data_IF_456148864893
#
_entry.id   IF_456148864893
#
_cell.length_a   1.000
_cell.length_b   1.000
_cell.length_c   1.000
_cell.angle_alpha   90.00
_cell.angle_beta   90.00
_cell.angle_gamma   90.00
#
_symmetry.space_group_name_H-M   'P 1'
#
loop_
_entity.id
_entity.type
_entity.pdbx_description
1 polymer ?
#
# COMPACT_ATOMS: atom_id res chain seq x y z
N UNK A 1 -57.16 -13.58 -7.23
CA UNK A 1 -57.03 -14.33 -8.22
C UNK A 1 -58.11 -14.68 -9.07
N UNK A 2 -58.30 -14.15 -10.04
CA UNK A 2 -59.93 -14.58 -11.22
C UNK A 2 -59.77 -16.05 -10.49
N UNK A 3 -61.30 -16.14 -10.26
CA UNK A 3 -61.28 -18.31 -11.33
C UNK A 3 -61.06 -18.40 -11.99
N UNK A 4 -60.28 -19.85 -12.59
CA UNK A 4 -60.29 -20.44 -13.80
C UNK A 4 -61.41 -20.32 -14.00
N UNK A 5 -61.88 -19.95 -14.90
CA UNK A 5 -63.35 -20.91 -15.93
C UNK A 5 -62.68 -21.33 -16.27
N UNK A 6 -63.64 -22.35 -16.25
CA UNK A 6 -63.73 -24.21 -16.18
C UNK A 6 -64.57 -24.20 -17.91
N UNK A 7 -63.92 -24.08 -18.77
CA UNK A 7 -64.61 -24.46 -19.97
C UNK A 7 -65.50 -25.60 -20.32
N UNK A 8 -64.99 -26.72 -19.91
CA UNK A 8 -65.49 -27.82 -19.93
C UNK A 8 -65.28 -29.00 -18.59
N UNK A 9 -65.93 -29.73 -18.39
CA UNK A 9 -65.66 -31.12 -17.19
C UNK A 9 -66.35 -32.19 -17.79
N UNK A 10 -65.46 -33.05 -17.57
CA UNK A 10 -65.10 -34.53 -17.64
C UNK A 10 -65.64 -35.18 -16.18
N UNK A 11 -67.01 -36.09 -16.24
CA UNK A 11 -66.57 -36.90 -15.20
C UNK A 11 -66.38 -38.43 -15.35
N UNK A 12 -65.59 -39.28 -15.01
CA UNK A 12 -65.30 -40.49 -15.42
C UNK A 12 -64.86 -41.70 -14.30
N UNK A 13 -65.26 -42.60 -14.22
CA UNK A 13 -64.84 -44.06 -13.85
C UNK A 13 -64.13 -44.60 -14.10
N UNK A 14 -63.10 -44.92 -13.33
CA UNK A 14 -61.98 -45.51 -13.78
C UNK A 14 -61.19 -46.80 -12.79
N UNK A 15 -60.97 -47.91 -13.38
CA UNK A 15 -60.53 -49.45 -12.58
C UNK A 15 -59.66 -49.88 -12.58
N UNK A 16 -59.28 -50.29 -11.22
CA UNK A 16 -57.43 -50.52 -11.47
C UNK A 16 -57.38 -51.84 -12.27
N UNK A 17 -58.07 -52.85 -12.22
CA UNK A 17 -58.04 -54.36 -13.03
C UNK A 17 -58.40 -54.45 -14.35
N UNK A 18 -59.69 -53.37 -15.05
CA UNK A 18 -60.04 -53.51 -16.18
C UNK A 18 -59.23 -53.06 -17.33
N UNK A 19 -58.85 -53.66 -17.91
CA UNK A 19 -57.60 -53.40 -19.32
C UNK A 19 -58.46 -53.00 -20.69
N UNK A 20 -60.06 -53.06 -20.62
CA UNK A 20 -60.30 -51.98 -21.77
C UNK A 20 -60.10 -50.48 -21.78
N UNK A 21 -60.03 -50.43 -22.71
CA UNK A 21 -59.83 -49.13 -23.18
C UNK A 21 -61.52 -48.05 -22.95
N UNK A 22 -61.41 -47.57 -21.47
CA UNK A 22 -62.54 -46.21 -21.96
C UNK A 22 -62.67 -45.49 -23.01
N UNK A 23 -63.85 -45.89 -24.27
CA UNK A 23 -63.88 -44.56 -25.21
C UNK A 23 -65.21 -43.74 -24.77
N UNK A 24 -64.71 -42.15 -24.53
CA UNK A 24 -65.04 -41.16 -23.94
C UNK A 24 -66.21 -40.37 -25.13
N UNK A 25 -67.85 -40.81 -25.46
CA UNK A 25 -68.27 -40.17 -26.56
C UNK A 25 -69.11 -39.28 -26.44
N UNK A 26 -69.21 -38.68 -25.16
CA UNK A 26 -70.21 -37.70 -25.11
C UNK A 26 -69.01 -36.26 -24.73
N UNK A 27 -67.71 -36.49 -24.70
CA UNK A 27 -66.97 -35.21 -24.43
C UNK A 27 -65.88 -34.55 -25.63
N UNK A 28 -65.57 -34.00 -26.08
CA UNK A 28 -65.01 -33.59 -26.98
C UNK A 28 -63.96 -32.23 -26.56
N UNK A 29 -62.84 -32.48 -26.28
CA UNK A 29 -61.57 -31.40 -26.17
C UNK A 29 -61.56 -30.83 -27.29
N UNK A 30 -61.60 -29.51 -26.98
CA UNK A 30 -60.87 -28.65 -27.81
C UNK A 30 -59.86 -27.91 -27.71
N UNK A 31 -58.68 -27.33 -28.77
CA UNK A 31 -57.52 -27.18 -28.27
C UNK A 31 -57.74 -25.67 -27.78
N UNK A 32 -56.84 -25.55 -26.03
CA UNK A 32 -57.49 -24.15 -26.07
C UNK A 32 -58.42 -23.99 -24.46
N UNK A 33 -59.26 -25.16 -24.72
CA UNK A 33 -60.06 -24.99 -23.25
C UNK A 33 -59.74 -25.33 -22.28
N UNK A 34 -59.78 -24.63 -21.32
CA UNK A 34 -59.55 -25.13 -19.65
C UNK A 34 -60.40 -26.42 -19.66
N UNK A 35 -59.95 -27.57 -19.42
CA UNK A 35 -60.66 -28.80 -18.92
C UNK A 35 -60.15 -29.02 -17.11
N UNK A 36 -61.39 -29.73 -16.46
CA UNK A 36 -61.82 -30.27 -15.31
C UNK A 36 -62.05 -31.75 -15.43
N UNK A 37 -61.41 -32.72 -15.38
CA UNK A 37 -61.25 -34.12 -15.18
C UNK A 37 -61.34 -34.45 -13.89
N UNK A 38 -62.67 -35.07 -13.26
CA UNK A 38 -62.85 -36.15 -12.05
C UNK A 38 -62.93 -37.39 -12.73
N UNK A 39 -61.89 -37.70 -11.78
CA UNK A 39 -62.25 -39.58 -12.17
C UNK A 39 -61.94 -40.11 -10.57
N UNK A 40 -63.00 -41.20 -10.70
CA UNK A 40 -64.10 -41.43 -9.64
C UNK A 40 -62.69 -43.13 -9.92
N UNK A 41 -62.05 -43.54 -8.99
CA UNK A 41 -61.49 -44.88 -8.89
C UNK A 41 -62.29 -45.98 -8.47
N UNK A 42 -61.84 -47.18 -8.73
CA UNK A 42 -62.48 -48.38 -8.28
C UNK A 42 -61.59 -49.62 -8.79
N UNK A 43 -62.24 -50.73 -7.42
CA UNK A 43 -61.79 -52.05 -7.56
C UNK A 43 -62.80 -52.85 -7.16
N UNK A 44 -62.86 -53.86 -8.77
CA UNK A 44 -63.88 -54.96 -8.18
C UNK A 44 -65.59 -54.16 -8.18
N UNK A 45 -65.84 -52.69 -8.65
CA UNK A 45 -66.77 -52.18 -9.03
C UNK A 45 -67.08 -51.57 -6.85
N UNK A 46 -66.28 -51.23 -6.15
CA UNK A 46 -65.86 -50.53 -5.20
C UNK A 46 -65.12 -49.63 -5.07
N UNK A 47 -65.86 -48.38 -4.78
CA UNK A 47 -64.47 -47.59 -4.23
C UNK A 47 -63.17 -47.47 -4.17
N UNK A 48 -61.63 -47.05 -4.45
CA UNK A 48 -60.65 -47.44 -3.93
C UNK A 48 -59.87 -46.76 -3.24
N UNK A 49 -59.71 -46.69 -1.85
CA UNK A 49 -59.06 -46.18 -1.19
C UNK A 49 -57.66 -45.60 -1.87
N UNK A 50 -57.32 -44.81 -1.78
CA UNK A 50 -55.66 -44.21 -2.35
C UNK A 50 -54.95 -43.02 -0.99
N UNK A 51 -55.15 -43.20 0.12
CA UNK A 51 -55.06 -42.17 0.95
C UNK A 51 -52.87 -42.54 1.01
N UNK A 52 -52.68 -41.33 0.71
CA UNK A 52 -51.14 -41.51 1.22
C UNK A 52 -50.26 -41.36 -0.62
N UNK A 53 -51.20 -42.24 -1.33
CA UNK A 53 -50.61 -41.92 -2.48
C UNK A 53 -50.27 -40.97 -3.13
N UNK A 54 -49.55 -41.15 -4.14
CA UNK A 54 -49.37 -39.48 -5.23
C UNK A 54 -50.37 -40.05 -6.83
N UNK A 55 -50.76 -39.06 -7.69
CA UNK A 55 -51.27 -39.71 -8.99
C UNK A 55 -50.36 -38.61 -9.88
N UNK A 56 -50.43 -39.34 -11.28
CA UNK A 56 -49.83 -39.25 -12.51
C UNK A 56 -50.38 -39.27 -13.82
N UNK A 57 -50.87 -38.21 -14.71
CA UNK A 57 -51.28 -38.42 -15.78
C UNK A 57 -50.28 -38.93 -16.70
N UNK A 58 -50.41 -39.42 -17.94
CA UNK A 58 -49.87 -40.23 -18.89
C UNK A 58 -50.71 -40.54 -19.54
N UNK A 59 -50.15 -40.46 -21.02
CA UNK A 59 -50.56 -41.07 -22.16
C UNK A 59 -50.00 -40.57 -23.03
N UNK A 60 -50.79 -40.83 -24.46
CA UNK A 60 -50.20 -40.75 -26.15
C UNK A 60 -50.84 -39.74 -26.93
N UNK A 61 -50.50 -38.99 -27.67
CA UNK A 61 -51.25 -37.95 -28.40
C UNK A 61 -51.44 -38.44 -29.35
N UNK A 62 -52.27 -37.81 -30.64
CA UNK A 62 -52.84 -38.67 -31.74
C UNK A 62 -51.37 -38.62 -32.75
N UNK A 63 -50.79 -38.17 -32.53
CA UNK A 63 -49.23 -37.59 -33.43
C UNK A 63 -48.77 -38.40 -32.52
N UNK A 64 -48.47 -39.21 -31.57
CA UNK A 64 -47.54 -39.92 -31.16
C UNK A 64 -46.78 -39.48 -30.46
N UNK A 65 -46.74 -38.51 -29.95
CA UNK A 65 -46.09 -37.71 -28.49
C UNK A 65 -46.33 -38.69 -27.36
N UNK A 66 -45.83 -38.45 -26.32
CA UNK A 66 -45.99 -38.88 -25.04
C UNK A 66 -45.96 -37.77 -24.11
N UNK A 67 -46.93 -37.73 -23.45
CA UNK A 67 -47.28 -36.51 -22.12
C UNK A 67 -46.88 -37.51 -20.74
N UNK A 68 -46.59 -36.46 -20.05
CA UNK A 68 -46.88 -36.97 -18.54
C UNK A 68 -47.02 -35.57 -17.50
N UNK A 69 -48.08 -35.65 -16.73
CA UNK A 69 -47.87 -34.58 -15.91
C UNK A 69 -48.49 -34.53 -14.18
N UNK A 70 -48.07 -34.78 -12.99
CA UNK A 70 -48.03 -34.79 -11.83
C UNK A 70 -48.77 -33.41 -11.43
N UNK A 71 -48.43 -32.15 -11.55
CA UNK A 71 -48.81 -30.61 -11.36
C UNK A 71 -50.45 -30.94 -11.39
N UNK A 72 -50.74 -30.18 -10.52
CA UNK A 72 -52.56 -29.54 -10.65
C UNK A 72 -53.59 -31.04 -10.88
N UNK A 73 -52.88 -31.97 -10.03
CA UNK A 73 -54.09 -33.44 -10.05
C UNK A 73 -53.87 -33.18 -8.59
N UNK A 74 -55.51 -33.29 -8.05
CA UNK A 74 -55.53 -33.29 -6.28
C UNK A 74 -56.51 -34.03 -5.82
N UNK A 75 -56.17 -34.56 -5.46
CA UNK A 75 -57.17 -36.01 -4.24
C UNK A 75 -58.03 -35.51 -4.03
N UNK A 76 -59.60 -35.06 -3.77
CA UNK A 76 -60.21 -34.74 -3.80
C UNK A 76 -60.87 -35.85 -2.24
N UNK A 77 -60.69 -36.42 -2.22
CA UNK A 77 -61.72 -37.70 -1.18
C UNK A 77 -60.81 -38.91 -1.46
N UNK A 78 -59.97 -39.03 -0.97
CA UNK A 78 -59.16 -40.44 -1.09
C UNK A 78 -59.03 -42.08 -0.09
N UNK A 79 -60.33 -41.54 0.71
CA UNK A 79 -60.51 -43.03 0.74
C UNK A 79 -61.70 -43.09 -0.36
N UNK A 80 -62.35 -42.57 -1.26
CA UNK A 80 -63.44 -42.51 -2.06
C UNK A 80 -63.01 -42.85 -3.29
N UNK A 81 -61.55 -42.34 -3.35
CA UNK A 81 -60.57 -42.67 -4.75
C UNK A 81 -60.89 -41.36 -5.72
N UNK A 82 -61.27 -40.13 -5.20
CA UNK A 82 -61.62 -39.07 -6.05
C UNK A 82 -60.67 -38.18 -6.55
N UNK A 83 -60.52 -37.95 -7.75
CA UNK A 83 -59.12 -37.64 -8.06
C UNK A 83 -60.03 -36.38 -9.17
N UNK A 84 -59.44 -34.90 -8.88
CA UNK A 84 -59.52 -33.94 -9.76
C UNK A 84 -58.76 -32.99 -10.63
N UNK A 85 -58.43 -33.83 -11.92
CA UNK A 85 -57.37 -32.90 -12.46
C UNK A 85 -57.72 -32.01 -13.19
N UNK A 86 -56.51 -31.11 -13.72
CA UNK A 86 -56.80 -30.00 -14.69
C UNK A 86 -55.67 -30.51 -15.64
N UNK A 87 -55.79 -30.92 -17.13
CA UNK A 87 -54.78 -30.84 -18.00
C UNK A 87 -54.02 -29.68 -17.92
N UNK A 88 -53.02 -29.82 -18.11
CA UNK A 88 -52.20 -29.01 -19.15
C UNK A 88 -52.67 -28.76 -20.46
N UNK A 89 -52.50 -27.36 -21.07
CA UNK A 89 -52.45 -27.32 -22.29
C UNK A 89 -51.96 -27.91 -23.39
N UNK A 90 -50.64 -28.46 -23.39
CA UNK A 90 -49.82 -29.42 -23.72
C UNK A 90 -50.91 -30.91 -23.61
N UNK A 91 -51.65 -31.32 -23.06
CA UNK A 91 -52.32 -32.50 -23.28
C UNK A 91 -52.91 -33.00 -24.10
N UNK A 92 -54.03 -31.39 -24.55
CA UNK A 92 -54.60 -31.33 -25.50
C UNK A 92 -54.67 -30.49 -26.46
N UNK A 93 -53.18 -30.30 -26.90
CA UNK A 93 -53.32 -29.42 -28.07
C UNK A 93 -52.41 -29.92 -29.17
N UNK A 94 -53.21 -31.40 -29.60
CA UNK A 94 -52.83 -32.56 -31.00
C UNK A 94 -54.42 -32.55 -31.39
N UNK A 95 -54.72 -32.13 -32.58
CA UNK A 95 -56.25 -32.83 -32.96
C UNK A 95 -55.66 -34.38 -33.18
N UNK A 96 -57.08 -35.14 -32.95
CA UNK A 96 -57.37 -36.62 -32.23
C UNK A 96 -57.73 -37.65 -31.43
N UNK A 97 -57.55 -38.33 -31.86
CA UNK A 97 -57.67 -39.02 -30.37
C UNK A 97 -56.10 -39.50 -29.20
N UNK A 98 -56.56 -38.58 -28.24
CA UNK A 98 -55.45 -39.20 -27.78
C UNK A 98 -55.80 -40.27 -26.43
N UNK A 99 -54.62 -40.86 -26.08
CA UNK A 99 -54.97 -42.19 -25.03
C UNK A 99 -54.02 -41.84 -23.82
N UNK A 100 -54.81 -42.08 -22.73
CA UNK A 100 -54.63 -40.99 -21.19
C UNK A 100 -55.02 -42.55 -19.98
N UNK A 101 -53.94 -42.13 -19.30
CA UNK A 101 -53.71 -43.39 -18.27
C UNK A 101 -53.64 -42.56 -16.97
N UNK A 102 -54.45 -42.62 -15.64
CA UNK A 102 -53.84 -41.92 -14.68
C UNK A 102 -52.79 -43.12 -14.05
N UNK A 103 -51.97 -43.07 -13.73
CA UNK A 103 -51.10 -43.55 -12.78
C UNK A 103 -51.42 -43.53 -10.93
N UNK A 104 -51.23 -44.30 -10.29
CA UNK A 104 -51.41 -43.76 -8.68
C UNK A 104 -49.85 -44.74 -8.55
N UNK A 105 -49.85 -43.92 -7.34
CA UNK A 105 -47.47 -44.33 -6.90
C UNK A 105 -47.67 -44.41 -5.90
N UNK A 106 -47.24 -44.74 -4.96
CA UNK A 106 -47.15 -45.12 -3.02
C UNK A 106 -46.01 -45.65 -3.11
N UNK A 107 -45.41 -45.84 -1.88
CA UNK A 107 -43.66 -46.06 -1.57
C UNK A 107 -43.93 -47.44 -1.67
N UNK A 108 -44.32 -48.42 -2.20
CA UNK A 108 -44.30 -49.59 -2.78
C UNK A 108 -44.92 -50.05 -3.78
N UNK A 109 -45.52 -49.43 -4.64
CA UNK A 109 -45.99 -49.68 -6.16
C UNK A 109 -46.56 -48.72 -6.66
N UNK A 110 -46.55 -49.16 -7.88
CA UNK A 110 -47.40 -47.79 -9.05
C UNK A 110 -48.47 -49.05 -9.85
N UNK A 111 -49.47 -48.48 -9.96
CA UNK A 111 -50.62 -49.10 -10.24
C UNK A 111 -51.27 -48.16 -11.79
N UNK A 112 -51.41 -48.99 -12.97
CA UNK A 112 -51.74 -48.80 -13.87
C UNK A 112 -53.10 -48.22 -14.10
N UNK A 113 -54.05 -47.26 -14.18
CA UNK A 113 -55.46 -47.70 -14.46
C UNK A 113 -55.82 -47.68 -15.50
N UNK A 114 -57.45 -48.31 -15.99
CA UNK A 114 -58.01 -48.80 -17.22
C UNK A 114 -57.92 -47.19 -17.91
N UNK A 115 -57.42 -47.20 -19.28
CA UNK A 115 -57.00 -46.42 -19.88
C UNK A 115 -58.33 -45.78 -20.76
N UNK A 116 -58.36 -44.79 -21.27
CA UNK A 116 -59.38 -43.62 -21.76
C UNK A 116 -59.12 -42.74 -22.67
N UNK A 117 -59.73 -42.61 -23.62
CA UNK A 117 -59.55 -42.20 -24.68
C UNK A 117 -60.41 -40.39 -25.06
N UNK A 118 -59.82 -39.90 -25.32
CA UNK A 118 -60.21 -38.19 -25.22
C UNK A 118 -60.34 -37.63 -26.98
N UNK A 119 -61.10 -37.20 -27.59
CA UNK A 119 -61.05 -36.89 -28.67
C UNK A 119 -60.88 -35.64 -28.49
N UNK A 120 -59.47 -34.71 -29.40
CA UNK A 120 -59.64 -33.30 -29.27
C UNK A 120 -59.64 -32.88 -30.70
N UNK A 121 -60.56 -31.59 -30.91
CA UNK A 121 -60.54 -31.12 -31.83
C UNK A 121 -60.01 -29.66 -31.84
N UNK A 122 -59.32 -29.12 -33.07
CA UNK A 122 -59.09 -28.00 -33.24
C UNK A 122 -60.15 -26.47 -32.80
N UNK A 123 -59.67 -25.77 -32.15
CA UNK A 123 -60.44 -23.78 -31.99
C UNK A 123 -60.05 -23.26 -33.60
N UNK A 124 -61.24 -22.55 -33.31
CA UNK A 124 -60.80 -21.10 -34.26
C UNK A 124 -59.10 -20.54 -34.19
N UNK A 125 -58.98 -20.41 -32.91
CA UNK A 125 -57.88 -19.78 -32.07
C UNK A 125 -56.17 -20.89 -32.63
N UNK A 126 -56.69 -22.11 -32.48
CA UNK A 126 -55.42 -22.84 -32.49
C UNK A 126 -53.87 -22.31 -32.19
N UNK A 127 -53.78 -21.88 -33.62
CA UNK A 127 -52.63 -21.01 -33.94
C UNK A 127 -52.22 -19.67 -33.01
N UNK A 128 -53.21 -18.93 -32.59
CA UNK A 128 -52.71 -17.99 -31.91
C UNK A 128 -52.12 -18.51 -30.38
N UNK A 129 -52.67 -20.02 -30.10
CA UNK A 129 -52.37 -20.23 -28.73
C UNK A 129 -51.11 -20.92 -28.54
N UNK A 130 -50.94 -21.88 -29.83
CA UNK A 130 -49.75 -22.29 -29.91
C UNK A 130 -48.50 -21.46 -30.10
N UNK A 131 -48.14 -20.11 -30.68
CA UNK A 131 -47.39 -19.36 -31.49
C UNK A 131 -47.40 -18.51 -29.68
N UNK A 132 -48.47 -18.25 -29.28
CA UNK A 132 -48.65 -17.38 -27.76
C UNK A 132 -47.57 -18.33 -26.64
N UNK A 133 -47.94 -19.70 -26.70
CA UNK A 133 -47.19 -20.33 -26.02
C UNK A 133 -45.63 -20.44 -26.12
N UNK A 134 -45.32 -20.75 -27.42
CA UNK A 134 -43.89 -20.34 -27.86
C UNK A 134 -43.29 -18.99 -27.39
N UNK A 135 -43.77 -17.86 -27.73
CA UNK A 135 -43.42 -16.79 -27.03
C UNK A 135 -43.26 -16.37 -25.82
N UNK A 136 -44.26 -17.19 -24.68
CA UNK A 136 -43.82 -16.80 -23.27
C UNK A 136 -42.87 -17.85 -22.65
N UNK A 137 -42.16 -18.82 -23.62
CA UNK A 137 -41.45 -19.62 -22.67
C UNK A 137 -39.78 -19.39 -23.35
N UNK A 138 -39.95 -18.28 -24.68
CA UNK A 138 -39.29 -17.34 -24.98
C UNK A 138 -38.85 -16.79 -23.98
N UNK A 139 -39.93 -16.02 -23.63
CA UNK A 139 -39.83 -14.83 -22.65
C UNK A 139 -39.46 -15.34 -21.24
N UNK A 140 -40.34 -16.86 -21.04
CA UNK A 140 -39.53 -17.24 -19.82
C UNK A 140 -37.91 -17.46 -19.79
N UNK A 141 -37.17 -17.98 -20.78
CA UNK A 141 -35.55 -18.04 -20.78
C UNK A 141 -34.97 -16.96 -20.75
N UNK A 142 -35.40 -15.86 -21.37
CA UNK A 142 -34.87 -14.48 -21.63
C UNK A 142 -34.54 -14.29 -19.66
N UNK A 143 -35.87 -14.25 -19.17
CA UNK A 143 -36.16 -13.55 -17.99
C UNK A 143 -35.09 -14.56 -17.16
N UNK A 144 -35.14 -15.49 -17.02
CA UNK A 144 -34.17 -16.24 -16.54
C UNK A 144 -32.56 -15.79 -16.65
N UNK A 145 -31.71 -15.38 -18.16
CA UNK A 145 -30.75 -15.02 -18.65
C UNK A 145 -30.24 -13.91 -17.85
N UNK A 146 -31.76 -12.97 -17.90
CA UNK A 146 -31.74 -11.21 -17.26
C UNK A 146 -31.68 -11.88 -15.49
N UNK A 147 -31.82 -12.71 -14.94
CA UNK A 147 -31.64 -12.92 -13.64
C UNK A 147 -30.03 -13.25 -13.30
N UNK A 148 -29.85 -14.03 -14.66
CA UNK A 148 -28.17 -14.52 -14.22
C UNK A 148 -27.44 -13.52 -14.53
N UNK A 149 -27.02 -12.45 -15.01
CA UNK A 149 -26.73 -11.67 -15.63
C UNK A 149 -26.57 -10.72 -14.19
N UNK A 150 -27.61 -10.49 -13.74
CA UNK A 150 -27.79 -9.36 -12.41
C UNK A 150 -26.74 -10.03 -11.27
N UNK A 151 -26.81 -11.37 -11.13
CA UNK A 151 -25.72 -12.27 -10.20
C UNK A 151 -24.41 -11.86 -10.35
N UNK A 152 -24.62 -11.59 -11.74
CA UNK A 152 -22.79 -12.09 -12.33
C UNK A 152 -22.13 -10.25 -12.18
N UNK A 153 -23.30 -9.20 -12.58
CA UNK A 153 -23.01 -8.28 -11.92
C UNK A 153 -23.03 -7.51 -10.71
N UNK A 154 -23.75 -8.34 -9.83
CA UNK A 154 -23.45 -8.06 -8.16
C UNK A 154 -21.88 -8.65 -7.66
N UNK A 155 -21.45 -9.83 -8.58
CA UNK A 155 -20.11 -10.36 -7.88
C UNK A 155 -19.16 -9.41 -9.05
N UNK A 156 -19.43 -9.11 -9.87
CA UNK A 156 -18.23 -8.09 -10.73
C UNK A 156 -18.00 -6.47 -9.34
N UNK A 157 -19.26 -6.20 -9.22
CA UNK A 157 -19.27 -5.05 -8.09
C UNK A 157 -18.52 -5.68 -7.03
N UNK A 158 -18.59 -6.39 -6.57
CA UNK A 158 -18.19 -7.00 -5.27
C UNK A 158 -16.41 -7.32 -5.04
N UNK A 159 -16.05 -8.12 -6.64
CA UNK A 159 -14.46 -7.89 -6.71
C UNK A 159 -14.02 -6.62 -6.82
N UNK A 160 -14.82 -6.01 -7.40
CA UNK A 160 -13.88 -4.56 -7.58
C UNK A 160 -13.78 -3.58 -6.17
N UNK A 161 -15.02 -4.11 -5.49
CA UNK A 161 -14.92 -3.56 -3.97
C UNK A 161 -13.65 -4.26 -3.12
N UNK A 162 -13.37 -5.51 -3.50
CA UNK A 162 -12.34 -6.08 -2.81
C UNK A 162 -11.10 -5.75 -3.35
N UNK A 163 -11.18 -5.39 -4.89
CA UNK A 163 -9.41 -4.98 -5.18
C UNK A 163 -9.15 -3.78 -5.17
N UNK A 164 -10.26 -2.44 -4.88
CA UNK A 164 -9.45 -1.37 -4.25
C UNK A 164 -9.50 -1.16 -2.78
N UNK A 165 -9.96 -2.26 -1.57
CA UNK A 165 -9.57 -2.61 -0.60
C UNK A 165 -7.93 -2.93 -0.58
N UNK A 166 -7.42 -3.94 -1.00
CA UNK A 166 -6.33 -4.74 -1.77
C UNK A 166 -5.23 -3.67 -1.95
N UNK A 167 -5.69 -2.79 -2.91
CA UNK A 167 -4.74 -1.50 -3.49
C UNK A 167 -4.92 -0.72 -2.51
N UNK A 168 -5.21 -0.82 -1.70
CA UNK A 168 -5.36 0.41 -0.31
C UNK A 168 -4.21 0.06 1.16
N UNK A 169 -4.92 -1.20 0.81
CA UNK A 169 -3.86 -1.65 1.90
C UNK A 169 -2.51 -1.88 1.39
N UNK A 170 -1.94 -2.76 0.23
CA UNK A 170 -0.59 -2.10 -0.81
C UNK A 170 0.05 -1.24 -0.93
N UNK A 171 -0.76 0.28 -0.82
CA UNK A 171 -0.08 0.99 -0.62
C UNK A 171 0.35 1.78 0.46
N UNK A 172 -0.37 1.62 1.65
CA UNK A 172 0.36 1.59 2.90
C UNK A 172 1.16 0.89 3.19
N UNK A 173 1.03 -0.01 3.44
CA UNK A 173 2.27 -1.18 3.38
C UNK A 173 3.43 -0.71 2.43
N UNK A 174 3.26 -0.49 1.53
CA UNK A 174 4.61 0.55 0.56
C UNK A 174 4.81 1.80 0.95
N UNK A 175 4.26 2.88 1.60
CA UNK A 175 4.14 3.73 2.56
C UNK A 175 4.98 3.88 3.61
N UNK A 176 4.83 2.82 4.38
CA UNK A 176 5.27 2.24 5.79
C UNK A 176 6.94 1.97 5.47
N UNK A 177 7.19 1.31 4.55
CA UNK A 177 8.43 0.70 3.80
C UNK A 177 8.95 1.87 3.79
N UNK A 178 8.79 2.99 2.93
CA UNK A 178 9.20 4.14 2.29
C UNK A 178 9.78 4.89 3.36
N UNK A 179 8.77 4.99 4.33
CA UNK A 179 9.22 5.79 5.62
C UNK A 179 10.13 5.71 7.11
N UNK A 180 10.42 4.10 6.58
CA UNK A 180 11.28 3.63 7.44
C UNK A 180 12.80 4.00 6.79
N UNK A 181 12.95 3.53 5.59
CA UNK A 181 14.19 3.49 4.65
C UNK A 181 14.16 5.17 4.95
N UNK A 182 13.13 5.90 4.71
CA UNK A 182 13.77 7.47 4.70
C UNK A 182 14.58 7.80 5.63
N UNK A 183 13.67 6.96 6.88
CA UNK A 183 14.14 7.83 8.52
C UNK A 183 15.75 7.04 8.58
N UNK A 184 15.67 5.66 8.02
CA UNK A 184 17.37 5.21 8.23
C UNK A 184 18.17 6.13 7.45
N UNK A 185 17.47 6.25 6.24
CA UNK A 185 18.74 7.45 5.13
C UNK A 185 19.24 8.64 6.42
N UNK A 186 17.79 9.19 6.84
CA UNK A 186 18.36 10.43 7.33
C UNK A 186 19.43 10.08 9.27
N UNK A 187 19.27 9.16 9.88
CA UNK A 187 19.51 8.65 10.80
C UNK A 187 20.94 8.63 10.50
N UNK A 188 21.59 7.70 8.97
CA UNK A 188 23.17 7.47 8.24
C UNK A 188 23.77 9.07 8.21
N UNK A 189 22.80 9.74 7.79
CA UNK A 189 23.19 11.33 7.66
C UNK A 189 23.53 12.01 8.50
N UNK A 190 22.65 11.49 9.61
CA UNK A 190 23.08 12.69 11.07
C UNK A 190 24.48 12.01 11.63
N UNK A 191 25.03 10.59 11.94
CA UNK A 191 25.58 10.00 12.18
C UNK A 191 27.24 10.59 11.47
N UNK A 192 27.06 10.45 9.63
CA UNK A 192 28.41 11.24 9.19
C UNK A 192 28.63 12.13 9.38
N UNK A 193 27.34 13.49 9.65
CA UNK A 193 27.79 15.11 10.22
C UNK A 193 28.34 14.41 11.65
N UNK A 194 27.81 14.29 11.79
CA UNK A 194 28.91 14.06 13.61
C UNK A 194 30.34 13.63 13.10
N UNK A 195 30.58 12.60 12.61
CA UNK A 195 32.12 12.02 12.46
C UNK A 195 32.62 12.91 11.31
N UNK A 196 31.99 14.02 10.58
CA UNK A 196 32.73 15.04 10.15
C UNK A 196 33.21 16.18 11.00
N UNK A 197 32.11 16.73 12.11
CA UNK A 197 32.02 17.55 12.65
C UNK A 197 33.31 17.19 13.56
N UNK A 198 33.20 15.77 14.03
CA UNK A 198 34.07 15.18 14.95
C UNK A 198 35.57 15.41 14.24
N UNK A 199 35.82 14.85 12.99
CA UNK A 199 37.17 15.30 12.24
C UNK A 199 37.67 16.64 12.55
N UNK A 200 36.73 17.56 11.78
CA UNK A 200 36.75 18.94 11.98
C UNK A 200 37.30 19.74 12.94
N UNK A 201 36.79 18.72 14.55
CA UNK A 201 37.11 19.23 15.88
C UNK A 201 38.79 19.30 15.90
N UNK A 202 38.87 17.55 16.02
CA UNK A 202 40.30 16.88 16.10
C UNK A 202 41.37 17.93 14.81
N UNK A 203 41.37 17.89 13.59
CA UNK A 203 42.12 18.70 13.10
C UNK A 203 42.10 20.14 13.39
N UNK A 204 41.42 20.77 14.04
CA UNK A 204 41.67 22.42 14.70
C UNK A 204 42.02 22.44 16.01
N UNK A 205 41.98 21.01 16.50
CA UNK A 205 42.46 21.15 17.80
C UNK A 205 44.42 20.66 17.21
N UNK A 206 44.40 19.52 16.67
CA UNK A 206 45.69 19.24 16.23
C UNK A 206 46.60 20.26 15.79
N UNK A 207 46.13 21.17 14.34
CA UNK A 207 46.80 22.07 13.92
C UNK A 207 46.38 23.50 14.79
N UNK A 208 46.69 23.37 15.91
CA UNK A 208 46.76 24.50 16.77
C UNK A 208 47.41 25.97 16.18
N UNK A 209 46.43 26.69 15.91
CA UNK A 209 46.78 27.66 15.01
C UNK A 209 48.33 28.26 15.05
N UNK A 210 49.11 28.47 14.23
CA UNK A 210 50.05 28.82 13.93
C UNK A 210 50.15 29.91 13.93
N UNK A 211 50.22 31.09 14.39
CA UNK A 211 50.43 32.65 13.80
C UNK A 211 51.66 32.78 13.81
N UNK A 212 51.58 32.90 11.69
CA UNK A 212 52.55 33.08 11.21
C UNK A 212 53.14 34.98 11.36
N UNK A 213 54.63 35.20 11.58
CA UNK A 213 54.49 36.26 12.07
C UNK A 213 55.42 37.33 10.69
N UNK A 214 55.23 38.07 10.67
CA UNK A 214 55.57 38.82 9.00
C UNK A 214 56.75 39.62 9.51
N UNK A 215 57.98 39.32 8.66
CA UNK A 215 58.92 40.27 8.52
C UNK A 215 58.61 41.74 8.67
N UNK A 216 59.06 42.47 9.91
CA UNK A 216 59.28 43.87 9.42
C UNK A 216 60.52 44.44 10.06
N UNK A 217 61.11 45.24 9.07
CA UNK A 217 62.17 46.11 9.00
C UNK A 217 61.83 47.41 8.88
N UNK A 218 62.21 47.84 10.59
CA UNK A 218 62.83 48.76 11.12
C UNK A 218 63.67 49.81 10.41
N UNK A 219 63.41 51.16 9.81
CA UNK A 219 64.21 52.01 9.41
C UNK A 219 65.68 52.44 10.31
N UNK A 220 66.40 52.37 10.19
CA UNK A 220 67.51 52.89 11.13
C UNK A 220 67.82 51.34 11.95
N UNK A 221 67.12 50.20 12.12
CA UNK A 221 68.29 49.29 12.91
C UNK A 221 68.48 48.13 12.45
N UNK A 222 69.83 47.80 12.79
CA UNK A 222 70.01 46.39 12.48
C UNK A 222 69.39 45.09 12.77
N UNK A 223 68.42 45.33 13.31
CA UNK A 223 67.29 44.07 13.74
C UNK A 223 66.62 43.58 12.65
N UNK A 224 66.18 42.53 12.19
CA UNK A 224 64.72 42.02 11.99
C UNK A 224 63.62 41.72 12.96
N UNK A 225 62.45 42.17 13.15
CA UNK A 225 61.01 42.40 13.94
C UNK A 225 60.45 40.96 13.11
N UNK A 226 59.93 40.25 13.60
CA UNK A 226 58.76 39.49 13.67
C UNK A 226 57.45 39.78 14.18
N UNK A 227 56.72 40.51 13.46
CA UNK A 227 55.07 41.38 13.93
C UNK A 227 54.30 40.11 13.82
N UNK A 228 53.17 40.16 15.02
CA UNK A 228 52.02 39.50 14.60
C UNK A 228 50.95 40.42 13.98
N UNK A 229 50.12 40.20 13.41
CA UNK A 229 49.33 41.13 12.69
C UNK A 229 48.27 42.38 14.36
N UNK A 230 47.61 43.26 13.89
CA UNK A 230 46.91 43.52 14.40
C UNK A 230 46.05 43.21 15.71
N UNK A 231 46.33 43.28 17.31
CA UNK A 231 45.32 42.46 18.26
C UNK A 231 45.03 43.93 19.04
N UNK A 232 43.14 43.19 18.14
CA UNK A 232 42.50 44.61 19.08
C UNK A 232 41.38 43.94 20.05
N UNK A 233 42.19 43.07 20.93
CA UNK A 233 41.61 42.62 22.06
C UNK A 233 42.54 43.31 22.94
N UNK A 234 41.45 43.81 24.39
CA UNK A 234 42.51 44.48 25.66
C UNK A 234 43.52 43.71 25.64
N UNK A 235 44.52 43.88 26.07
CA UNK A 235 46.27 43.70 26.12
C UNK A 235 45.80 42.92 27.64
N UNK A 236 44.97 43.12 28.75
CA UNK A 236 45.27 42.28 29.90
C UNK A 236 44.80 40.54 29.41
N UNK A 237 44.40 40.78 28.15
CA UNK A 237 43.41 39.53 27.90
C UNK A 237 45.13 38.75 27.85
N UNK A 238 46.46 38.79 27.72
CA UNK A 238 47.41 38.74 26.89
C UNK A 238 48.10 37.32 28.52
N UNK A 239 47.41 38.55 29.81
CA UNK A 239 48.03 37.31 30.61
C UNK A 239 47.18 35.87 31.30
N UNK A 240 46.83 35.78 30.16
CA UNK A 240 46.03 34.43 30.17
C UNK A 240 46.39 33.80 28.85
N UNK A 241 47.19 33.83 28.60
CA UNK A 241 48.29 33.46 27.49
C UNK A 241 49.68 32.71 27.43
N UNK A 242 49.57 31.96 26.97
CA UNK A 242 51.29 31.26 26.46
C UNK A 242 51.18 30.83 25.16
N UNK A 243 52.69 31.21 24.78
CA UNK A 243 52.89 30.84 23.36
C UNK A 243 54.24 30.56 23.19
N UNK A 244 54.65 28.93 22.28
CA UNK A 244 55.87 28.81 22.05
C UNK A 244 55.95 29.33 20.88
N UNK A 245 56.84 30.34 20.57
CA UNK A 245 57.84 31.13 19.64
C UNK A 245 58.47 30.11 18.91
N UNK A 246 58.58 29.94 17.97
CA UNK A 246 60.09 29.41 16.98
C UNK A 246 60.41 30.45 15.33
N UNK A 247 61.33 31.01 15.94
CA UNK A 247 62.07 31.66 14.51
C UNK A 247 62.99 31.20 14.05
N UNK A 248 63.45 31.82 12.83
CA UNK A 248 64.83 31.13 12.29
C UNK A 248 65.07 32.33 11.13
N UNK A 249 66.38 32.07 11.04
CA UNK A 249 67.24 32.32 10.04
C UNK A 249 68.43 33.13 9.58
N UNK A 250 69.44 33.81 8.94
CA UNK A 250 70.38 33.55 8.42
C UNK A 250 71.31 34.71 9.66
N UNK A 251 72.03 34.39 10.42
CA UNK A 251 72.57 35.37 11.25
C UNK A 251 74.38 35.98 10.96
N UNK A 252 74.62 35.06 10.07
CA UNK A 252 76.12 35.17 9.26
C UNK A 252 76.35 34.76 7.98
N UNK A 253 77.47 35.24 6.92
CA UNK A 253 77.43 34.15 6.08
C UNK A 253 77.30 32.83 5.72
N UNK A 254 76.39 32.15 5.39
CA UNK A 254 76.70 30.70 5.05
C UNK A 254 75.63 30.19 6.82
N UNK A 255 75.76 30.71 7.63
CA UNK A 255 75.02 30.18 9.09
C UNK A 255 73.49 30.50 9.43
N UNK A 256 72.61 29.50 9.49
CA UNK A 256 71.12 29.74 9.55
C UNK A 256 71.02 28.91 11.32
N UNK A 257 70.47 29.92 11.73
CA UNK A 257 70.15 29.50 13.18
C UNK A 257 68.81 29.41 13.09
N UNK A 258 68.20 28.92 14.81
CA UNK A 258 66.71 28.66 14.75
C UNK A 258 67.04 28.95 16.57
N UNK A 259 65.72 29.90 16.70
CA UNK A 259 65.47 29.77 18.53
C UNK A 259 63.71 29.29 18.49
N UNK A 260 63.44 28.87 19.62
CA UNK A 260 62.26 28.32 19.83
C UNK A 260 62.44 28.78 21.57
N UNK A 261 61.16 29.15 22.07
CA UNK A 261 61.24 29.81 23.36
C UNK A 261 59.58 29.77 23.65
N UNK A 262 59.41 29.98 25.05
CA UNK A 262 58.37 30.45 25.58
C UNK A 262 58.32 31.74 25.61
N UNK A 263 56.71 32.39 25.91
CA UNK A 263 55.88 33.66 25.48
C UNK A 263 55.29 33.78 26.56
N UNK A 264 55.30 34.39 27.94
CA UNK A 264 54.11 34.43 29.18
C UNK A 264 54.07 36.21 29.03
N UNK A 265 53.25 36.67 29.94
CA UNK A 265 53.14 37.71 29.96
C UNK A 265 52.70 37.97 31.86
N UNK A 266 53.62 39.07 32.04
CA UNK A 266 53.49 39.33 33.62
C UNK A 266 52.54 41.30 34.10
N UNK A 267 52.28 41.42 34.91
CA UNK A 267 51.75 42.45 34.97
C UNK A 267 52.27 43.28 36.40
N UNK A 268 52.80 44.43 35.71
CA UNK A 268 53.77 45.49 36.88
C UNK A 268 52.99 46.59 36.91
N UNK A 269 52.68 47.23 37.92
CA UNK A 269 52.25 48.92 38.12
C UNK A 269 51.72 49.08 36.39
N UNK A 270 50.42 47.92 36.44
CA UNK A 270 49.48 48.63 35.47
C UNK A 270 50.09 48.32 33.97
N UNK A 271 51.13 47.73 33.89
CA UNK A 271 51.57 47.91 32.20
C UNK A 271 51.62 45.67 31.87
N UNK A 272 51.31 45.57 31.74
CA UNK A 272 51.42 44.04 30.81
C UNK A 272 53.14 44.18 30.32
N UNK A 273 53.89 43.47 30.87
CA UNK A 273 55.19 42.91 30.08
C UNK A 273 55.38 41.59 29.69
N UNK A 274 55.92 41.48 28.68
CA UNK A 274 56.05 40.43 27.89
C UNK A 274 57.47 39.37 28.16
N UNK A 275 57.46 38.05 28.98
CA UNK A 275 58.63 37.58 29.91
C UNK A 275 58.62 36.71 29.26
N UNK A 276 60.09 36.30 28.56
CA UNK A 276 60.46 35.30 27.72
C UNK A 276 61.41 34.27 28.76
N UNK A 277 61.09 33.12 28.06
CA UNK A 277 62.05 31.49 28.22
C UNK A 277 62.42 31.29 27.85
N UNK A 278 64.09 30.86 27.25
CA UNK A 278 64.52 30.46 26.09
C UNK A 278 64.77 28.56 26.11
N UNK A 279 63.65 27.94 25.26
CA UNK A 279 63.81 26.41 25.71
C UNK A 279 64.61 25.83 24.75
N UNK A 280 65.50 26.12 23.77
CA UNK A 280 66.60 25.47 23.19
C UNK A 280 66.87 26.68 21.50
N UNK A 281 68.35 26.89 22.04
CA UNK A 281 69.13 27.79 20.78
C UNK A 281 69.97 26.79 20.06
N UNK A 282 69.73 26.55 19.31
CA UNK A 282 70.38 25.97 17.82
C UNK A 282 71.38 26.54 17.36
N UNK A 283 72.88 26.48 17.72
CA UNK A 283 73.80 27.39 16.84
C UNK A 283 74.95 26.62 16.38
N UNK A 284 75.32 27.19 15.26
CA UNK A 284 75.98 27.08 14.01
C UNK A 284 76.92 28.11 14.57
N UNK A 285 78.50 27.96 14.72
CA UNK A 285 79.21 28.78 14.92
C UNK A 285 79.34 29.63 16.31
N UNK A 286 78.76 29.35 17.50
CA UNK A 286 78.59 30.44 18.54
C UNK A 286 77.87 31.67 18.77
N UNK A 287 77.09 31.57 17.85
CA UNK A 287 75.98 32.80 17.43
C UNK A 287 74.92 32.82 18.43
N UNK A 288 74.23 32.74 19.32
CA UNK A 288 73.32 32.58 19.48
C UNK A 288 72.13 33.50 19.03
N UNK A 289 71.15 32.88 18.45
CA UNK A 289 69.62 33.90 18.74
C UNK A 289 69.06 34.83 19.66
N UNK A 290 69.03 35.59 19.84
CA UNK A 290 68.65 36.20 21.39
C UNK A 290 67.28 36.71 21.32
N UNK A 291 66.14 36.21 20.95
CA UNK A 291 64.71 37.17 20.99
C UNK A 291 64.70 37.78 22.03
N UNK A 292 63.91 39.36 21.91
CA UNK A 292 63.21 39.55 22.71
C UNK A 292 62.08 40.18 22.10
N UNK A 293 60.80 40.66 22.98
CA UNK A 293 59.66 40.95 22.67
C UNK A 293 58.92 42.36 23.37
N UNK A 294 58.76 42.97 21.95
CA UNK A 294 58.26 44.32 22.51
C UNK A 294 56.80 44.67 21.82
N UNK A 295 56.25 45.78 21.93
CA UNK A 295 54.97 45.73 21.24
C UNK A 295 55.08 46.93 20.19
N UNK A 296 54.54 47.13 19.25
CA UNK A 296 54.38 47.96 18.20
C UNK A 296 54.98 49.27 18.43
N UNK A 297 55.08 50.17 19.11
CA UNK A 297 55.79 51.56 19.11
C UNK A 297 57.15 51.06 19.82
N UNK A 298 57.74 50.04 20.19
CA UNK A 298 58.91 49.43 20.62
C UNK A 298 58.81 49.47 22.37
N UNK A 299 58.06 49.48 22.60
CA UNK A 299 57.97 49.48 24.12
C UNK A 299 58.16 48.10 24.91
N UNK A 300 58.78 48.07 25.85
CA UNK A 300 58.48 47.02 26.52
C UNK A 300 57.25 46.50 27.84
N UNK A 301 56.45 47.72 27.53
CA UNK A 301 54.79 47.51 28.55
C UNK A 301 54.18 48.05 28.05
N UNK A 302 52.92 47.60 28.22
CA UNK A 302 51.82 48.03 27.43
C UNK A 302 50.56 48.23 28.50
N UNK A 303 49.68 49.79 28.43
CA UNK A 303 48.71 49.44 29.24
C UNK A 303 47.43 48.90 29.16
N UNK A 304 46.96 48.36 30.51
CA UNK A 304 46.22 46.82 30.61
C UNK A 304 45.27 46.78 29.99
N UNK A 305 44.27 48.31 29.76
CA UNK A 305 43.31 48.38 28.55
C UNK A 305 44.08 48.49 27.27
N UNK A 306 45.00 48.65 27.12
CA UNK A 306 45.32 48.66 25.78
C UNK A 306 44.75 47.88 24.26
N UNK A 307 44.28 48.22 23.32
CA UNK A 307 43.71 47.62 22.26
C UNK A 307 44.71 48.27 21.05
N UNK A 308 44.05 47.20 20.00
CA UNK A 308 44.89 47.89 18.65
C UNK A 308 46.48 47.77 18.67
N UNK A 309 46.91 47.05 19.16
CA UNK A 309 48.91 46.69 19.58
C UNK A 309 49.23 46.07 18.91
N UNK A 310 50.22 45.60 18.14
CA UNK A 310 51.15 44.43 17.77
C UNK A 310 52.43 44.03 18.62
N UNK A 311 52.80 42.36 18.63
CA UNK A 311 53.91 42.13 19.37
C UNK A 311 55.08 42.15 17.76
N UNK A 312 55.93 42.44 18.31
CA UNK A 312 57.36 42.28 17.94
C UNK A 312 58.25 41.64 18.34
N UNK A 313 59.01 40.13 17.83
CA UNK A 313 59.78 39.71 17.81
C UNK A 313 61.56 40.59 17.21
N UNK A 314 62.25 40.40 18.76
CA UNK A 314 63.08 41.24 17.93
C UNK A 314 64.07 40.29 18.07
N UNK A 315 65.22 39.77 16.67
CA UNK A 315 65.96 38.99 16.46
C UNK A 315 67.16 39.72 16.13
N UNK A 316 68.62 39.07 16.48
CA UNK A 316 69.87 39.93 15.84
C UNK A 316 70.13 38.62 14.35
N UNK A 317 68.85 38.05 13.78
CA UNK A 317 68.72 38.15 11.95
C UNK A 317 69.66 39.09 11.54
N UNK A 318 70.84 38.89 10.70
CA UNK A 318 70.90 39.72 9.64
C UNK A 318 70.17 40.22 8.53
N UNK A 319 69.52 41.61 8.78
CA UNK A 319 68.78 42.14 7.70
C UNK A 319 69.18 42.35 6.50
N UNK A 320 70.33 42.42 6.18
CA UNK A 320 70.73 42.52 4.69
C UNK A 320 71.21 40.98 4.28
N UNK A 321 71.22 40.22 4.74
CA UNK A 321 71.62 38.99 4.46
C UNK A 321 70.51 37.93 4.06
N UNK A 322 69.23 38.30 4.35
CA UNK A 322 67.90 37.44 4.83
C UNK A 322 66.66 38.37 3.62
N UNK A 323 66.61 37.50 2.20
CA UNK A 323 65.20 38.35 1.54
C UNK A 323 63.70 37.69 3.15
N UNK A 324 62.95 38.37 2.84
CA UNK A 324 61.87 38.31 3.82
C UNK A 324 61.10 37.11 3.44
N UNK A 325 62.16 36.38 2.24
CA UNK A 325 61.24 35.07 2.23
C UNK A 325 62.01 33.63 3.07
N UNK A 326 63.01 34.22 4.13
CA UNK A 326 64.10 33.34 3.75
C UNK A 326 64.25 33.09 6.00
N UNK A 327 63.68 34.08 6.56
CA UNK A 327 63.34 34.41 7.72
C UNK A 327 61.99 33.74 7.83
N UNK A 328 62.02 32.60 9.01
CA UNK A 328 60.13 32.63 9.61
C UNK A 328 60.33 32.91 10.74
N UNK A 329 58.91 32.98 11.12
CA UNK A 329 58.87 33.37 12.57
C UNK A 329 57.01 32.71 12.82
N UNK A 330 56.73 31.50 13.83
CA UNK A 330 55.98 31.08 14.15
C UNK A 330 55.14 31.35 15.46
N UNK A 331 54.25 31.39 15.67
CA UNK A 331 53.73 31.94 17.29
C UNK A 331 52.38 30.46 17.54
N UNK A 332 52.92 29.71 18.23
CA UNK A 332 51.81 28.50 18.82
C UNK A 332 51.00 28.96 19.65
N UNK A 333 49.85 29.10 19.63
CA UNK A 333 49.13 29.07 21.18
C UNK A 333 49.36 28.06 21.98
N UNK A 334 50.06 27.72 23.22
CA UNK A 334 50.04 26.57 24.22
C UNK A 334 48.79 26.67 24.95
N UNK A 335 47.92 26.08 24.78
CA UNK A 335 46.65 25.39 25.34
C UNK A 335 46.55 26.02 27.19
N UNK A 336 45.62 27.04 27.20
CA UNK A 336 45.52 26.90 28.24
C UNK A 336 44.31 25.89 28.95
#
# INVERSE_FOLDING_TARGET
>A
MPENIIAKKLNIKLDTIKQNILSIKDFVAVIGDSIEITINIEENNLPKDITGATCRLVGVKSNGEYFEQIEKINIVDAPNGIVKLYPRVDVFNVEGRNICCLLIEDDDESINLQRFVVNVVKSMATGIIIESREAIETLRELNNLLNSYRGDLNNINQSVINMKDLVTQKTNEVNIEFVELKNNIQTEINVLENDINGINHVVNYQLTKRIKLNPYRLLGSNYIYLSTDLINEPAKNLLNKQYLISIGGVVSPGTFNSATFLLSFNLYNGKINPFVVNLNDRTIDGKNLSPSITYGDLSSSIDFNATGYKLFVKSNIAKDLNADTVCYGYMTPLAI
#
